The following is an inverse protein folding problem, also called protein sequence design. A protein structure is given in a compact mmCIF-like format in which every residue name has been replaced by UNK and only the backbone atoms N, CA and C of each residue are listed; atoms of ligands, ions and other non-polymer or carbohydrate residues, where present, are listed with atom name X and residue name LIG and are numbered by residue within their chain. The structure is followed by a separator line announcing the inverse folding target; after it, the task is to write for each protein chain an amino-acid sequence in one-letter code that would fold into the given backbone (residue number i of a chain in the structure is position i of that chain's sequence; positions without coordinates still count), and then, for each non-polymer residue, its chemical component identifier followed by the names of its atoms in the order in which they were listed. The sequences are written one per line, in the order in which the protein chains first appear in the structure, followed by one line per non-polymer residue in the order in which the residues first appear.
data_IF_113887490200
#
_entry.id   IF_113887490200
#
_cell.length_a   1.000
_cell.length_b   1.000
_cell.length_c   1.000
_cell.angle_alpha   90.00
_cell.angle_beta   90.00
_cell.angle_gamma   90.00
#
_symmetry.space_group_name_H-M   'P 1'
#
loop_
_entity.id
_entity.type
_entity.pdbx_description
1 polymer ?
#
# COMPACT_ATOMS: atom_id res chain seq x y z
N UNK A 1 8.05 -16.75 -18.82
CA UNK A 1 6.90 -16.79 -20.04
C UNK A 1 5.75 -17.30 -20.01
N UNK A 2 4.80 -17.65 -18.88
CA UNK A 2 4.23 -18.68 -18.98
C UNK A 2 2.74 -18.15 -18.68
N UNK A 3 2.59 -16.71 -19.02
CA UNK A 3 1.45 -16.02 -18.57
C UNK A 3 0.53 -15.16 -19.61
N UNK A 4 1.36 -15.08 -20.89
CA UNK A 4 0.88 -14.50 -21.71
C UNK A 4 -0.53 -15.31 -22.84
N UNK A 5 -0.66 -16.41 -22.62
CA UNK A 5 -1.76 -17.05 -22.80
C UNK A 5 -3.08 -16.71 -22.53
N UNK A 6 -2.86 -16.28 -20.87
CA UNK A 6 -4.07 -15.73 -20.42
C UNK A 6 -4.62 -14.35 -21.01
N UNK A 7 -4.07 -13.35 -21.51
CA UNK A 7 -4.26 -12.39 -21.60
C UNK A 7 -5.52 -12.29 -22.60
N UNK A 8 -6.78 -11.03 -21.47
CA UNK A 8 -8.18 -10.82 -22.62
C UNK A 8 -8.26 -9.41 -22.22
N UNK A 9 -8.61 -8.73 -23.89
CA UNK A 9 -8.45 -7.35 -23.55
C UNK A 9 -9.78 -6.91 -23.20
N UNK A 10 -9.59 -6.06 -21.94
CA UNK A 10 -10.68 -5.87 -21.38
C UNK A 10 -11.33 -4.11 -21.53
N UNK A 11 -10.61 -3.88 -22.57
CA UNK A 11 -10.85 -2.36 -22.73
C UNK A 11 -9.54 -1.40 -22.11
N UNK A 12 -8.78 -1.95 -21.58
CA UNK A 12 -6.95 -1.47 -20.96
C UNK A 12 -6.03 -2.35 -22.29
N UNK A 13 -5.03 -1.13 -22.21
CA UNK A 13 -3.85 -1.29 -22.93
C UNK A 13 -2.84 -2.43 -22.49
N UNK A 14 -2.65 -3.95 -23.29
CA UNK A 14 -1.78 -4.56 -23.46
C UNK A 14 -0.91 -3.94 -22.47
N UNK A 15 -0.35 -3.27 -22.51
CA UNK A 15 0.94 -3.26 -21.49
C UNK A 15 0.41 -2.35 -19.42
N UNK A 16 -0.88 -2.18 -19.67
CA UNK A 16 -1.31 -2.18 -18.42
C UNK A 16 -1.61 -3.48 -18.09
N UNK A 17 -1.69 -4.13 -18.48
CA UNK A 17 -2.07 -5.75 -17.97
C UNK A 17 -0.47 -6.71 -18.13
N UNK A 18 0.64 -6.15 -18.80
CA UNK A 18 1.97 -6.36 -18.64
C UNK A 18 2.62 -6.14 -17.08
N UNK A 19 2.30 -4.37 -16.92
CA UNK A 19 2.79 -3.91 -15.77
C UNK A 19 2.34 -4.56 -14.62
N UNK A 20 1.04 -5.14 -14.74
CA UNK A 20 0.70 -5.86 -13.76
C UNK A 20 1.05 -7.24 -13.34
N UNK A 21 1.61 -7.85 -14.38
CA UNK A 21 2.11 -8.97 -13.97
C UNK A 21 3.78 -8.68 -13.89
N UNK A 22 3.94 -8.03 -14.22
CA UNK A 22 5.88 -7.29 -13.81
C UNK A 22 5.78 -7.15 -12.66
N UNK A 23 5.23 -6.32 -11.98
CA UNK A 23 4.88 -5.73 -10.59
C UNK A 23 4.10 -7.25 -9.78
N UNK A 24 3.43 -7.60 -9.83
CA UNK A 24 3.32 -9.47 -9.31
C UNK A 24 4.73 -9.80 -9.32
N UNK A 25 4.86 -10.81 -10.08
CA UNK A 25 6.02 -11.14 -9.99
C UNK A 25 7.82 -10.59 -9.58
N UNK A 26 7.56 -9.42 -9.55
CA UNK A 26 8.72 -8.54 -8.98
C UNK A 26 7.83 -8.54 -7.09
N UNK A 27 7.16 -8.50 -6.88
CA UNK A 27 6.13 -8.38 -5.34
C UNK A 27 6.42 -9.64 -4.88
N UNK A 28 5.92 -10.96 -5.63
CA UNK A 28 6.74 -12.51 -5.37
C UNK A 28 7.77 -12.80 -5.05
N UNK A 29 8.73 -12.34 -5.96
CA UNK A 29 10.14 -12.36 -6.14
C UNK A 29 10.90 -12.13 -4.42
N UNK A 30 10.38 -10.69 -4.44
CA UNK A 30 10.77 -9.84 -2.65
C UNK A 30 9.85 -10.35 -1.66
N UNK A 31 8.78 -11.23 -1.80
CA UNK A 31 8.08 -11.82 -0.90
C UNK A 31 8.52 -13.06 -0.10
N UNK A 32 9.36 -14.09 -1.31
CA UNK A 32 9.80 -14.94 -1.27
C UNK A 32 11.52 -15.19 -1.28
N UNK A 33 12.23 -14.00 -1.09
CA UNK A 33 13.60 -14.10 -1.05
C UNK A 33 14.20 -12.59 0.15
N UNK A 34 12.68 -11.95 0.74
CA UNK A 34 13.21 -11.22 1.89
C UNK A 34 12.76 -11.61 2.91
N UNK A 35 13.31 -12.25 4.39
CA UNK A 35 12.47 -12.46 5.55
C UNK A 35 12.56 -10.38 6.62
N UNK A 36 12.74 -10.04 5.59
CA UNK A 36 12.43 -8.53 6.48
C UNK A 36 12.28 -7.67 5.09
N UNK A 37 10.84 -7.23 5.09
CA UNK A 37 10.82 -6.21 3.99
C UNK A 37 11.12 -5.11 3.94
N UNK A 38 12.00 -3.88 3.47
CA UNK A 38 12.89 -3.15 3.65
C UNK A 38 12.25 -1.77 2.55
N UNK A 39 11.00 -0.68 3.09
CA UNK A 39 10.86 0.35 2.65
C UNK A 39 11.62 1.59 2.61
N UNK A 40 11.85 2.33 1.02
CA UNK A 40 12.34 3.39 1.43
C UNK A 40 11.40 4.73 1.63
N UNK A 41 11.16 5.39 2.77
CA UNK A 41 10.56 5.85 3.66
C UNK A 41 11.08 7.56 3.35
N UNK A 42 10.48 8.19 2.18
CA UNK A 42 10.79 9.41 1.95
C UNK A 42 10.21 10.45 2.77
N UNK A 43 10.61 11.06 3.29
CA UNK A 43 10.24 12.04 4.65
C UNK A 43 9.12 12.96 4.25
N UNK A 44 8.54 13.59 2.80
CA UNK A 44 7.70 14.06 2.45
C UNK A 44 6.52 13.07 2.26
N UNK A 45 6.43 11.62 2.45
CA UNK A 45 5.30 10.73 2.34
C UNK A 45 5.03 10.56 3.86
N UNK A 46 5.31 10.41 4.70
CA UNK A 46 5.14 10.11 5.93
C UNK A 46 4.54 11.64 6.43
N UNK A 47 5.28 13.19 6.21
CA UNK A 47 4.39 14.09 6.33
C UNK A 47 3.08 14.14 6.03
N UNK A 48 2.88 13.94 4.87
CA UNK A 48 1.41 13.56 4.30
C UNK A 48 0.30 13.06 4.95
N UNK A 49 1.04 11.64 5.21
CA UNK A 49 0.51 10.59 6.19
C UNK A 49 -0.02 11.29 7.55
N UNK A 50 1.06 11.85 8.31
CA UNK A 50 0.60 12.43 9.43
C UNK A 50 -0.09 14.13 9.56
N UNK A 51 0.01 14.74 8.26
CA UNK A 51 -1.14 15.24 8.35
C UNK A 51 -2.60 14.84 8.05
N UNK A 52 -2.88 13.92 7.23
CA UNK A 52 -4.01 13.10 7.49
C UNK A 52 -4.31 12.28 8.65
N UNK A 53 -3.43 12.51 9.27
CA UNK A 53 -4.13 12.10 11.10
C UNK A 53 -4.08 12.99 11.68
N UNK A 54 -3.76 14.22 11.33
CA UNK A 54 -3.85 15.05 12.28
C UNK A 54 -3.01 15.76 13.16
N UNK A 55 -1.49 14.68 12.95
CA UNK A 55 -0.80 15.33 14.04
C UNK A 55 0.60 16.23 13.43
N UNK A 56 1.03 17.23 14.11
CA UNK A 56 2.04 18.27 14.15
C UNK A 56 2.84 17.60 14.60
N UNK A 57 3.87 17.99 13.17
CA UNK A 57 5.56 17.69 12.88
C UNK A 57 6.22 18.34 14.32
N UNK A 58 6.63 16.95 14.96
CA UNK A 58 7.81 16.82 15.76
C UNK A 58 8.70 15.67 14.80
N UNK A 59 10.12 15.62 15.35
CA UNK A 59 10.45 14.48 14.77
C UNK A 59 10.02 13.12 15.52
N UNK A 60 9.90 13.57 16.62
CA UNK A 60 9.49 12.20 17.73
C UNK A 60 8.26 11.62 17.54
N UNK A 61 7.02 12.37 16.66
CA UNK A 61 6.16 11.48 15.94
C UNK A 61 6.19 11.18 14.92
N UNK A 62 7.22 11.01 14.22
CA UNK A 62 7.86 10.68 12.85
C UNK A 62 7.99 8.93 13.13
N UNK A 63 9.46 9.07 14.29
CA UNK A 63 9.68 7.90 14.66
C UNK A 63 8.27 7.13 15.19
N UNK A 64 7.59 7.53 15.90
CA UNK A 64 6.36 6.99 16.46
C UNK A 64 5.19 6.55 15.48
N UNK A 65 5.25 6.99 14.33
CA UNK A 65 4.45 6.70 13.42
C UNK A 65 5.29 5.27 12.37
N UNK A 66 6.46 5.56 12.07
CA UNK A 66 7.43 4.32 11.63
C UNK A 66 6.58 3.13 12.56
N UNK A 67 7.24 3.53 14.00
CA UNK A 67 6.85 2.47 14.82
C UNK A 67 5.99 1.75 14.89
N UNK A 68 4.91 2.43 15.08
CA UNK A 68 3.42 2.13 14.87
C UNK A 68 2.72 1.29 13.19
N UNK A 69 3.48 1.65 12.45
CA UNK A 69 3.03 0.87 10.95
C UNK A 69 3.32 -0.69 10.90
N UNK A 70 4.44 -0.81 12.37
CA UNK A 70 5.34 -1.94 12.14
C UNK A 70 4.61 -2.82 13.05
N UNK A 71 4.02 -2.00 13.57
CA UNK A 71 2.56 -3.33 14.16
C UNK A 71 1.36 -3.51 13.51
N UNK A 72 1.42 -3.22 12.05
CA UNK A 72 0.38 -3.21 11.39
C UNK A 72 0.22 -4.97 10.84
N UNK A 73 -0.68 -5.52 10.38
CA UNK A 73 -1.44 -6.73 9.80
C UNK A 73 -0.76 -6.55 8.69
N UNK A 74 0.35 -7.83 7.82
CA UNK A 74 0.63 -7.13 6.80
C UNK A 74 -0.39 -6.92 5.11
N UNK A 75 -1.72 -7.55 5.36
CA UNK A 75 -2.74 -7.13 4.94
C UNK A 75 -3.27 -5.24 4.94
N UNK A 76 -2.93 -4.97 5.98
CA UNK A 76 -3.02 -3.42 6.35
C UNK A 76 -1.96 -2.35 5.70
N UNK A 77 -0.88 -3.55 6.21
CA UNK A 77 0.12 -2.52 5.48
C UNK A 77 0.30 -2.26 4.51
N UNK A 78 -0.15 -3.41 3.76
CA UNK A 78 0.24 -3.21 1.79
C UNK A 78 -0.99 -2.30 1.35
N UNK A 79 -2.25 -2.03 2.29
CA UNK A 79 -3.41 -0.89 1.72
C UNK A 79 -2.56 0.60 1.96
N UNK A 80 -1.87 0.54 3.10
CA UNK A 80 -1.44 1.77 3.43
C UNK A 80 -0.27 1.90 2.48
N UNK A 81 0.40 1.14 2.12
CA UNK A 81 1.69 1.47 1.17
C UNK A 81 1.28 1.76 0.45
N UNK A 82 0.10 0.87 -0.79
CA UNK A 82 -0.36 1.37 -1.90
C UNK A 82 -1.06 2.76 -2.14
N UNK A 83 -1.41 3.01 -0.79
CA UNK A 83 -2.62 4.12 -1.06
C UNK A 83 -1.78 5.54 -0.96
N UNK A 84 -1.02 5.57 0.07
CA UNK A 84 0.02 6.48 0.36
C UNK A 84 1.18 6.59 0.21
N UNK A 85 2.38 5.66 -0.55
CA UNK A 85 3.68 5.55 -0.70
C UNK A 85 3.75 5.26 -2.38
N UNK A 86 2.72 4.59 -2.83
CA UNK A 86 2.67 4.20 -4.73
C UNK A 86 1.41 5.51 -4.66
N UNK A 87 0.54 5.80 -4.23
CA UNK A 87 -0.65 7.33 -4.61
C UNK A 87 -1.15 6.29 -5.52
N UNK A 88 -1.62 4.82 -5.42
CA UNK A 88 -2.37 4.29 -5.94
C UNK A 88 -4.22 4.86 -5.81
N UNK A 89 -5.04 4.69 -6.69
CA UNK A 89 -6.31 4.42 -6.59
C UNK A 89 -6.97 3.65 -5.72
N UNK A 90 -8.06 3.94 -4.52
CA UNK A 90 -8.88 2.95 -4.28
C UNK A 90 -9.03 1.92 -5.56
N UNK A 91 -9.42 2.36 -6.61
CA UNK A 91 -10.18 1.32 -7.76
C UNK A 91 -8.86 0.23 -8.12
N UNK A 92 -7.93 0.78 -8.11
CA UNK A 92 -6.88 0.23 -8.73
C UNK A 92 -6.20 -0.84 -7.28
N UNK A 93 -6.16 -0.19 -6.08
CA UNK A 93 -5.83 -1.31 -4.56
C UNK A 93 -7.09 -2.15 -5.14
N UNK A 94 -8.26 -2.39 -4.98
CA UNK A 94 -9.47 -2.63 -4.94
C UNK A 94 -9.17 -4.16 -6.39
N UNK A 95 -8.80 -3.96 -7.49
CA UNK A 95 -8.44 -4.73 -8.25
C UNK A 95 -6.90 -5.04 -8.08
N UNK A 96 -5.84 -4.60 -7.71
CA UNK A 96 -5.04 -5.67 -7.32
C UNK A 96 -5.27 -6.59 -5.90
N UNK A 97 -6.19 -6.39 -4.71
CA UNK A 97 -6.88 -7.04 -3.72
C UNK A 97 -7.84 -8.14 -3.70
N UNK A 98 -8.50 -8.10 -5.41
CA UNK A 98 -9.35 -9.06 -5.49
C UNK A 98 -10.79 -8.46 -4.29
N UNK A 99 -10.72 -6.92 -3.73
CA UNK A 99 -12.00 -6.62 -3.21
C UNK A 99 -12.73 -5.22 -3.69
N UNK A 100 -13.88 -5.03 -3.48
CA UNK A 100 -14.78 -3.61 -3.90
C UNK A 100 -14.05 -2.32 -3.64
N UNK A 101 -13.87 -1.56 -4.62
CA UNK A 101 -13.67 -0.07 -4.12
C UNK A 101 -14.02 0.25 -3.09
N UNK A 102 -14.98 0.15 -2.71
CA UNK A 102 -15.86 0.91 -1.40
C UNK A 102 -14.71 -0.08 -0.15
N UNK A 103 -14.84 -1.37 -0.51
CA UNK A 103 -14.05 -2.26 0.47
C UNK A 103 -12.57 -1.65 1.16
N UNK A 104 -11.99 -1.56 -0.17
CA UNK A 104 -10.57 -0.72 -0.06
C UNK A 104 -10.77 0.41 0.76
N UNK A 105 -11.50 1.28 0.47
CA UNK A 105 -11.90 3.03 1.17
C UNK A 105 -11.85 2.26 2.66
N UNK A 106 -13.02 1.85 2.90
CA UNK A 106 -13.18 1.19 4.21
C UNK A 106 -12.39 0.82 4.81
N UNK A 107 -11.58 -0.26 4.66
CA UNK A 107 -10.10 -0.37 5.18
C UNK A 107 -9.32 -0.01 5.76
N UNK A 108 -8.86 0.99 4.51
CA UNK A 108 -8.11 2.08 4.98
C UNK A 108 -8.27 3.13 6.08
N UNK A 109 -9.46 3.42 5.85
CA UNK A 109 -10.38 4.42 6.70
C UNK A 109 -10.05 3.83 8.49
N UNK A 110 -10.08 2.72 8.81
CA UNK A 110 -10.32 1.83 9.53
C UNK A 110 -9.08 1.66 10.28
N UNK A 111 -7.84 1.22 9.23
CA UNK A 111 -6.42 1.33 9.81
C UNK A 111 -6.07 2.73 10.11
N UNK A 112 -6.37 3.70 9.28
CA UNK A 112 -6.04 5.33 10.00
C UNK A 112 -6.78 5.69 11.32
N UNK A 113 -8.17 4.64 11.50
CA UNK A 113 -8.52 5.50 12.68
C UNK A 113 -7.80 4.79 13.93
N UNK A 114 -7.45 3.27 13.66
CA UNK A 114 -6.59 2.88 14.30
C UNK A 114 -5.24 2.95 14.56
N UNK A 115 -4.64 3.90 13.93
CA UNK A 115 -3.32 4.23 14.15
C UNK A 115 -3.28 5.69 14.89
N UNK A 116 -4.48 6.13 14.59
CA UNK A 116 -4.73 7.57 15.62
C UNK A 116 -4.99 7.68 16.86
N UNK A 117 -5.61 6.27 17.42
CA UNK A 117 -5.56 6.28 18.67
C UNK A 117 -4.75 5.48 19.41
N UNK A 118 -3.13 5.00 18.49
CA UNK A 118 -2.38 4.77 19.11
C UNK A 118 -1.20 6.06 19.25
N UNK A 119 -1.49 6.78 18.46
CA UNK A 119 -1.05 8.15 18.58
C UNK A 119 -1.65 8.85 20.00
N UNK A 120 -2.52 8.69 20.00
CA UNK A 120 -3.05 9.89 21.10
C UNK A 120 -2.93 9.26 22.11
#
# INVERSE_FOLDING_TARGET
MQRLDSYTFKGVPFSAWLYRIASNEVAQYYRKNQKTRVVSIDEDHVNELAEELGTVESGDQLQNMISLLDTLKPEDLEIIEMRFFEEKPFKEIAGILGITEANAKMKTYRILERLKKKMA
#
